data_IF_281024706037
#
_entry.id   IF_281024706037
#
_cell.length_a   1.000
_cell.length_b   1.000
_cell.length_c   1.000
_cell.angle_alpha   90.00
_cell.angle_beta   90.00
_cell.angle_gamma   90.00
#
_symmetry.space_group_name_H-M   'P 1'
#
loop_
_entity.id
_entity.type
_entity.pdbx_description
1 polymer ?
#
# COMPACT_ATOMS: atom_id res chain seq x y z
N UNK A 1 19.17 64.99 -19.23
CA UNK A 1 18.88 63.03 -19.05
C UNK A 1 18.37 62.99 -17.93
N UNK A 2 17.64 62.54 -18.13
CA UNK A 2 17.16 61.29 -16.32
C UNK A 2 17.11 60.05 -16.33
N UNK A 3 17.89 59.78 -15.67
CA UNK A 3 18.29 58.06 -15.71
C UNK A 3 17.73 57.34 -14.96
N UNK A 4 16.76 56.40 -15.92
CA UNK A 4 15.61 55.40 -14.90
C UNK A 4 16.44 54.39 -14.01
N UNK A 5 16.28 54.58 -12.60
CA UNK A 5 16.65 53.57 -12.18
C UNK A 5 16.07 52.13 -12.18
N UNK A 6 16.22 51.22 -12.58
CA UNK A 6 16.07 49.64 -12.44
C UNK A 6 15.48 49.25 -11.14
N UNK A 7 14.10 49.10 -11.18
CA UNK A 7 13.52 48.35 -9.98
C UNK A 7 13.96 46.94 -9.87
N UNK A 8 14.50 46.80 -8.40
CA UNK A 8 14.42 45.44 -8.24
C UNK A 8 13.50 44.06 -8.72
N UNK A 9 14.10 42.98 -9.10
CA UNK A 9 12.68 42.42 -9.22
C UNK A 9 12.24 41.75 -8.04
N UNK A 10 10.75 41.49 -7.88
CA UNK A 10 10.27 40.90 -6.26
C UNK A 10 11.02 39.58 -6.51
N UNK A 11 10.95 39.31 -5.31
CA UNK A 11 11.17 37.43 -4.93
C UNK A 11 10.13 36.90 -5.25
N UNK A 12 10.43 35.75 -6.21
CA UNK A 12 9.38 34.88 -6.62
C UNK A 12 9.12 34.01 -5.44
N UNK A 13 8.20 34.14 -4.24
CA UNK A 13 7.62 33.04 -3.31
C UNK A 13 6.90 32.03 -4.21
N UNK A 14 7.65 30.76 -4.05
CA UNK A 14 7.18 29.38 -4.18
C UNK A 14 5.93 29.53 -3.04
N UNK A 15 4.61 29.62 -3.56
CA UNK A 15 3.91 29.09 -2.41
C UNK A 15 3.37 27.94 -2.65
N UNK A 16 3.80 26.89 -1.96
CA UNK A 16 3.29 25.60 -1.93
C UNK A 16 1.76 25.57 -1.51
N UNK A 17 1.35 25.42 -2.28
CA UNK A 17 -0.10 25.16 -1.86
C UNK A 17 -0.31 23.55 -1.76
N UNK A 18 -0.96 23.23 -0.70
CA UNK A 18 -1.08 21.89 -0.15
C UNK A 18 -1.66 21.39 -1.10
N UNK A 19 -1.07 19.83 -1.87
CA UNK A 19 -1.56 19.54 -3.17
C UNK A 19 -2.44 18.28 -2.48
N UNK A 20 -4.02 19.00 -1.97
CA UNK A 20 -5.35 17.94 -1.21
C UNK A 20 -5.30 17.99 0.06
N UNK A 21 -6.23 17.69 0.23
CA UNK A 21 -6.69 17.61 1.95
C UNK A 21 -5.35 15.72 1.95
N UNK A 22 -4.68 16.37 2.87
CA UNK A 22 -4.13 15.03 3.76
C UNK A 22 -5.13 13.57 3.51
N UNK A 23 -4.73 12.92 2.77
CA UNK A 23 -5.82 11.78 2.83
C UNK A 23 -5.46 10.95 4.16
N UNK A 24 -6.64 10.49 4.53
CA UNK A 24 -6.61 9.90 6.13
C UNK A 24 -5.71 8.36 5.40
N UNK A 25 -5.59 7.55 5.87
CA UNK A 25 -4.42 6.77 5.75
C UNK A 25 -5.76 5.42 5.48
N UNK A 26 -5.87 4.55 4.48
CA UNK A 26 -6.70 3.55 4.71
C UNK A 26 -5.99 2.18 5.33
N UNK A 27 -6.89 2.39 6.42
CA UNK A 27 -6.74 1.24 7.71
C UNK A 27 -7.05 0.00 7.30
N UNK A 28 -6.46 -1.03 7.62
CA UNK A 28 -7.15 -2.30 7.22
C UNK A 28 -7.40 -3.44 8.22
N UNK A 29 -8.55 -3.53 7.28
CA UNK A 29 -9.16 -4.56 9.35
C UNK A 29 -8.79 -5.61 9.96
N UNK A 30 -8.89 -5.42 11.22
CA UNK A 30 -7.99 -6.19 12.18
C UNK A 30 -7.85 -7.93 11.65
N UNK A 31 -9.44 -7.77 11.68
CA UNK A 31 -9.70 -9.71 11.31
C UNK A 31 -9.40 -9.91 10.37
N UNK A 32 -9.52 -9.46 8.78
CA UNK A 32 -8.64 -9.69 8.01
C UNK A 32 -7.19 -10.34 7.92
N UNK A 33 -6.11 -8.90 8.58
CA UNK A 33 -5.17 -9.17 8.87
C UNK A 33 -4.82 -10.29 9.80
N UNK A 34 -5.50 -10.56 10.72
CA UNK A 34 -5.21 -12.12 11.81
C UNK A 34 -5.13 -12.78 11.07
N UNK A 35 -6.88 -13.40 9.79
CA UNK A 35 -6.86 -14.31 8.90
C UNK A 35 -5.22 -14.49 7.82
N UNK A 36 -4.86 -13.07 7.10
CA UNK A 36 -3.69 -13.44 6.77
C UNK A 36 -2.36 -13.60 7.35
N UNK A 37 -2.53 -13.44 8.56
CA UNK A 37 -1.23 -13.95 9.19
C UNK A 37 -1.40 -15.49 10.19
N UNK A 38 -2.21 -15.65 10.05
CA UNK A 38 -2.39 -17.61 10.30
C UNK A 38 -2.28 -18.38 9.57
N UNK A 39 -3.04 -17.49 7.74
CA UNK A 39 -2.33 -18.69 6.74
C UNK A 39 -0.77 -18.55 6.09
N UNK A 40 0.12 -17.18 6.61
CA UNK A 40 1.07 -17.47 6.64
C UNK A 40 2.07 -17.72 7.27
N UNK A 41 1.59 -17.89 9.00
CA UNK A 41 1.84 -19.05 9.49
C UNK A 41 1.88 -20.41 9.64
N UNK A 42 0.71 -21.02 8.97
CA UNK A 42 0.77 -22.14 8.75
C UNK A 42 1.62 -22.70 7.55
N UNK A 43 1.91 -21.77 6.66
CA UNK A 43 3.06 -22.21 5.59
C UNK A 43 4.43 -22.04 6.26
N UNK A 44 4.76 -21.73 7.49
CA UNK A 44 5.78 -21.31 7.97
C UNK A 44 6.85 -20.19 7.45
N UNK A 45 6.21 -19.04 6.70
CA UNK A 45 6.43 -18.06 6.21
C UNK A 45 6.92 -16.99 7.24
N UNK A 46 8.26 -15.96 7.46
CA UNK A 46 8.56 -14.74 8.05
C UNK A 46 7.43 -13.72 7.63
N UNK A 47 7.01 -13.16 8.30
CA UNK A 47 5.94 -11.81 7.61
C UNK A 47 6.67 -10.73 8.43
N UNK A 48 5.85 -9.13 7.89
CA UNK A 48 6.08 -8.11 9.18
C UNK A 48 5.36 -7.21 8.59
N UNK A 49 4.23 -6.34 9.74
CA UNK A 49 3.60 -5.62 8.96
C UNK A 49 4.17 -4.40 8.80
N UNK A 50 3.54 -3.69 7.55
CA UNK A 50 4.55 -2.77 6.61
C UNK A 50 2.69 -1.99 6.25
N UNK A 51 3.16 -0.58 6.33
CA UNK A 51 2.42 0.50 5.78
C UNK A 51 2.49 0.28 3.89
N UNK A 52 1.33 0.38 3.20
CA UNK A 52 1.85 0.62 1.92
C UNK A 52 1.81 2.23 1.53
N UNK A 53 2.82 2.57 1.14
CA UNK A 53 3.21 3.86 0.84
C UNK A 53 2.48 4.23 -0.69
N UNK A 54 1.93 3.07 -1.71
CA UNK A 54 1.81 3.17 -2.85
C UNK A 54 0.16 3.46 -2.46
N UNK A 55 -0.58 4.25 -3.79
CA UNK A 55 -2.13 4.10 -3.86
C UNK A 55 -2.28 2.60 -4.45
N UNK A 56 -3.48 2.45 -4.06
CA UNK A 56 -4.16 0.58 -4.53
C UNK A 56 -5.48 0.84 -4.21
N UNK A 57 -6.35 0.13 -5.24
CA UNK A 57 -8.23 0.31 -5.61
C UNK A 57 -8.33 0.12 -3.95
N UNK A 58 -7.43 -1.00 -2.53
CA UNK A 58 -7.69 -1.67 -1.76
C UNK A 58 -7.87 -0.14 -0.75
N UNK A 59 -7.54 1.18 -0.92
CA UNK A 59 -8.06 2.03 -0.25
C UNK A 59 -9.39 2.74 -0.63
N UNK A 60 -9.77 2.69 -2.09
CA UNK A 60 -11.16 2.98 -1.78
C UNK A 60 -12.16 2.13 -0.84
N UNK A 61 -11.61 0.66 -1.66
CA UNK A 61 -12.61 -0.60 -1.36
C UNK A 61 -12.63 -0.26 0.55
N UNK A 62 -11.88 0.20 1.47
CA UNK A 62 -12.00 0.16 2.69
C UNK A 62 -12.85 1.27 3.21
N UNK A 63 -13.40 2.08 2.38
CA UNK A 63 -14.49 2.76 2.50
C UNK A 63 -15.78 2.24 2.51
N UNK A 64 -16.02 0.87 1.92
CA UNK A 64 -17.60 -0.03 1.89
C UNK A 64 -16.87 -0.81 2.36
N UNK A 65 -16.13 -1.39 2.27
CA UNK A 65 -15.89 -2.99 2.91
C UNK A 65 -14.78 -3.05 3.82
N UNK A 66 -14.73 -4.10 4.97
CA UNK A 66 -13.46 -4.14 5.31
C UNK A 66 -12.33 -5.20 4.14
N UNK A 67 -10.64 -4.61 3.75
CA UNK A 67 -9.74 -4.79 3.40
C UNK A 67 -8.25 -5.46 4.09
N UNK A 68 -7.70 -5.83 4.12
CA UNK A 68 -6.65 -6.16 4.17
C UNK A 68 -5.21 -6.68 2.70
N UNK A 69 -4.06 -6.00 3.18
CA UNK A 69 -3.56 -6.40 1.54
C UNK A 69 -2.18 -7.56 1.98
N UNK A 70 -2.09 -8.42 1.16
CA UNK A 70 -0.67 -9.31 1.34
C UNK A 70 0.52 -8.52 0.46
N UNK A 71 1.28 -8.72 1.07
CA UNK A 71 2.82 -7.92 -0.13
C UNK A 71 3.84 -9.00 0.18
N UNK A 72 4.58 -9.56 -1.09
CA UNK A 72 5.73 -10.48 -1.54
C UNK A 72 6.94 -9.36 -2.08
N UNK A 73 8.20 -9.43 -1.35
CA UNK A 73 9.19 -8.81 -1.92
C UNK A 73 9.05 -8.65 -3.60
N UNK A 74 9.54 -7.74 -3.63
CA UNK A 74 10.11 -7.18 -4.85
C UNK A 74 11.82 -7.14 -5.17
N UNK A 75 12.35 -7.30 -5.93
CA UNK A 75 13.85 -7.25 -5.79
C UNK A 75 14.26 -6.22 -5.75
N UNK A 76 14.85 -5.59 -5.13
CA UNK A 76 15.49 -4.50 -4.93
C UNK A 76 14.56 -3.19 -4.03
N UNK A 77 13.36 -3.72 -4.07
CA UNK A 77 12.37 -2.55 -3.88
C UNK A 77 12.14 -1.92 -5.54
N UNK A 78 12.58 -2.32 -6.41
CA UNK A 78 12.56 -2.09 -7.57
C UNK A 78 10.74 -2.15 -8.43
N UNK A 79 10.09 -0.91 -8.79
CA UNK A 79 8.62 -1.12 -9.38
C UNK A 79 8.41 0.38 -10.13
N UNK A 80 7.23 -0.19 -11.28
CA UNK A 80 7.00 0.56 -12.88
C UNK A 80 8.23 0.94 -13.70
N UNK A 81 8.82 -0.43 -13.45
CA UNK A 81 9.99 -0.47 -14.37
C UNK A 81 10.35 -1.80 -14.95
N UNK A 82 11.04 -1.75 -16.42
CA UNK A 82 11.34 -3.49 -16.71
C UNK A 82 12.12 -4.34 -16.31
N UNK A 83 12.74 -3.58 -14.82
CA UNK A 83 13.37 -4.60 -13.88
C UNK A 83 12.66 -4.66 -12.82
N UNK A 84 12.05 -4.27 -12.86
CA UNK A 84 10.37 -4.96 -11.60
C UNK A 84 10.52 -6.45 -11.43
N UNK A 85 10.36 -7.09 -10.71
CA UNK A 85 11.11 -8.64 -10.83
C UNK A 85 10.78 -9.37 -9.52
N UNK A 86 9.75 -10.05 -9.07
CA UNK A 86 9.23 -10.89 -8.09
C UNK A 86 9.49 -12.88 -8.20
N UNK A 87 10.43 -13.55 -7.63
CA UNK A 87 10.64 -14.44 -7.70
C UNK A 87 9.31 -15.23 -7.76
N UNK A 88 9.40 -16.73 -8.56
CA UNK A 88 7.80 -16.90 -8.78
C UNK A 88 7.63 -18.20 -7.66
N UNK A 89 8.84 -17.85 -6.42
CA UNK A 89 8.64 -19.09 -5.25
C UNK A 89 7.52 -17.66 -4.88
N UNK A 90 8.11 -16.31 -4.38
CA UNK A 90 7.70 -15.57 -3.22
C UNK A 90 6.00 -14.79 -4.05
N UNK A 91 5.80 -15.32 -5.51
CA UNK A 91 4.65 -15.28 -6.31
C UNK A 91 3.80 -16.33 -5.55
N UNK A 92 3.93 -17.17 -5.62
CA UNK A 92 3.44 -18.57 -5.38
C UNK A 92 2.97 -18.47 -3.98
N UNK A 93 4.13 -17.92 -3.04
CA UNK A 93 4.13 -17.83 -1.46
C UNK A 93 2.55 -16.73 -1.13
N UNK A 94 2.70 -15.66 -1.61
CA UNK A 94 1.77 -14.80 -1.45
C UNK A 94 0.33 -15.49 -1.80
N UNK A 95 0.55 -16.15 -3.18
CA UNK A 95 -1.56 -16.90 -3.67
C UNK A 95 -1.42 -17.82 -2.62
N UNK A 96 -0.50 -18.75 -2.21
CA UNK A 96 -1.20 -19.46 -1.21
C UNK A 96 -1.52 -19.09 -0.27
N UNK A 97 -0.81 -18.11 0.40
CA UNK A 97 -1.33 -17.55 1.55
C UNK A 97 -2.97 -16.61 1.45
N UNK A 98 -3.03 -15.92 -0.10
CA UNK A 98 -4.62 -15.42 -0.60
C UNK A 98 -5.56 -16.75 -0.15
N UNK A 99 -4.83 -17.83 -0.73
CA UNK A 99 -5.50 -18.97 -0.98
C UNK A 99 -6.44 -19.57 0.30
N UNK A 100 -5.52 -19.68 1.16
CA UNK A 100 -6.16 -20.26 2.48
C UNK A 100 -6.90 -19.03 3.19
N UNK A 101 -6.42 -17.75 3.65
CA UNK A 101 -7.04 -16.59 4.45
C UNK A 101 -8.21 -17.04 3.45
N UNK A 102 -8.80 -17.13 2.08
CA UNK A 102 -10.03 -16.52 1.82
C UNK A 102 -10.86 -18.07 2.03
N UNK A 103 -10.10 -19.42 2.68
CA UNK A 103 -10.70 -20.87 3.59
C UNK A 103 -11.45 -20.20 4.95
N UNK A 104 -9.95 -19.94 5.22
CA UNK A 104 -10.29 -19.32 6.53
C UNK A 104 -11.73 -18.49 6.98
N UNK A 105 -11.70 -17.30 6.19
CA UNK A 105 -12.67 -16.55 6.67
C UNK A 105 -14.28 -17.02 5.86
N UNK A 106 -14.29 -18.02 4.98
CA UNK A 106 -15.23 -18.61 4.59
C UNK A 106 -15.89 -19.46 5.36
N UNK A 107 -15.21 -20.51 6.62
CA UNK A 107 -15.72 -21.52 7.32
C UNK A 107 -15.66 -20.39 8.53
N UNK A 108 -15.57 -19.36 8.61
CA UNK A 108 -15.93 -18.15 10.05
C UNK A 108 -17.37 -17.69 9.60
N UNK A 109 -17.36 -17.73 8.62
CA UNK A 109 -19.15 -17.08 8.26
C UNK A 109 -20.42 -18.02 7.94
N UNK A 110 -19.81 -18.87 8.18
CA UNK A 110 -20.19 -20.53 8.30
C UNK A 110 -20.74 -20.35 9.38
N UNK A 111 -20.12 -19.94 10.67
CA UNK A 111 -20.11 -20.52 11.69
C UNK A 111 -21.05 -19.70 12.73
N UNK A 112 -21.54 -18.22 12.05
CA UNK A 112 -22.52 -17.07 12.25
C UNK A 112 -23.71 -17.31 12.13
#
# INVERSE_FOLDING_TARGET
MRQRASRPAAPCWITRNPLAPTQTSARADPSLQAALREAAKSLGLATADLPSLAGHDAQEIARIAPMAMIFVPSKEGISHSPKEFTSWQDVANGTEVLYRSILLLDGQLDRK
#
